data_IF_849389147283
#
_entry.id   IF_849389147283
#
_cell.length_a   1.000
_cell.length_b   1.000
_cell.length_c   1.000
_cell.angle_alpha   90.00
_cell.angle_beta   90.00
_cell.angle_gamma   90.00
#
_symmetry.space_group_name_H-M   'P 1'
#
loop_
_entity.id
_entity.type
_entity.pdbx_description
1 polymer ?
#
# COMPACT_ATOMS: atom_id res chain seq x y z
N UNK A 1 -29.99 8.67 -24.81
CA UNK A 1 -28.45 8.59 -24.02
C UNK A 1 -28.40 7.44 -24.66
N UNK A 2 -26.95 7.62 -25.25
CA UNK A 2 -26.55 6.84 -26.36
C UNK A 2 -26.57 5.51 -26.08
N UNK A 3 -26.60 4.11 -26.71
CA UNK A 3 -26.03 2.72 -26.41
C UNK A 3 -25.03 2.39 -25.94
N UNK A 4 -24.00 3.51 -26.64
CA UNK A 4 -22.42 3.29 -26.09
C UNK A 4 -22.37 3.97 -25.11
N UNK A 5 -23.19 4.22 -23.99
CA UNK A 5 -22.73 5.28 -22.71
C UNK A 5 -23.26 4.02 -22.12
N UNK A 6 -23.93 3.50 -22.09
CA UNK A 6 -24.80 2.02 -21.35
C UNK A 6 -24.10 1.22 -21.33
N UNK A 7 -23.05 0.70 -22.90
CA UNK A 7 -22.26 -0.35 -22.70
C UNK A 7 -20.89 0.14 -22.17
N UNK A 8 -20.28 1.02 -22.23
CA UNK A 8 -19.87 1.31 -21.18
C UNK A 8 -19.57 1.74 -19.85
N UNK A 9 -20.61 1.80 -19.32
CA UNK A 9 -20.86 1.76 -18.20
C UNK A 9 -20.59 0.01 -17.37
N UNK A 10 -21.41 -0.96 -17.99
CA UNK A 10 -21.22 -2.02 -17.81
C UNK A 10 -19.85 -2.83 -17.85
N UNK A 11 -18.93 -2.19 -18.80
CA UNK A 11 -17.77 -2.76 -18.90
C UNK A 11 -16.91 -2.10 -17.72
N UNK A 12 -17.22 -0.50 -17.07
CA UNK A 12 -16.93 -0.32 -16.52
C UNK A 12 -16.79 -0.93 -15.01
N UNK A 13 -18.24 -1.37 -15.02
CA UNK A 13 -18.60 -2.22 -13.35
C UNK A 13 -17.63 -3.33 -13.93
N UNK A 14 -17.83 -3.88 -14.91
CA UNK A 14 -16.62 -5.92 -14.88
C UNK A 14 -15.39 -5.08 -14.01
N UNK A 15 -15.21 -4.12 -14.61
CA UNK A 15 -13.56 -3.52 -14.69
C UNK A 15 -13.31 -3.44 -13.03
N UNK A 16 -14.38 -2.12 -12.51
CA UNK A 16 -14.48 -1.99 -11.07
C UNK A 16 -14.71 -3.25 -9.94
N UNK A 17 -15.19 -4.32 -10.64
CA UNK A 17 -15.84 -5.27 -9.58
C UNK A 17 -14.27 -6.65 -9.81
N UNK A 18 -13.35 -6.39 -10.83
CA UNK A 18 -12.17 -7.11 -10.71
C UNK A 18 -11.21 -6.75 -10.26
N UNK A 19 -10.88 -5.36 -10.46
CA UNK A 19 -9.99 -4.19 -9.32
C UNK A 19 -10.35 -4.92 -7.84
N UNK A 20 -11.91 -4.36 -7.69
CA UNK A 20 -11.82 -4.73 -6.09
C UNK A 20 -11.23 -6.12 -5.75
N UNK A 21 -11.95 -7.02 -6.08
CA UNK A 21 -11.39 -8.83 -5.96
C UNK A 21 -9.75 -8.53 -5.83
N UNK A 22 -9.30 -8.06 -7.12
CA UNK A 22 -7.88 -8.73 -7.16
C UNK A 22 -7.40 -7.71 -5.95
N UNK A 23 -7.53 -6.52 -5.44
CA UNK A 23 -7.09 -5.62 -4.54
C UNK A 23 -7.53 -6.54 -3.01
N UNK A 24 -8.17 -6.77 -2.75
CA UNK A 24 -8.58 -7.82 -1.81
C UNK A 24 -7.79 -8.91 -2.02
N UNK A 25 -7.30 -9.49 -2.62
CA UNK A 25 -6.87 -10.50 -2.73
C UNK A 25 -4.97 -10.48 -2.96
N UNK A 26 -4.36 -9.38 -3.18
CA UNK A 26 -3.32 -8.75 -3.01
C UNK A 26 -3.17 -8.37 -1.42
N UNK A 27 -3.67 -7.96 -1.29
CA UNK A 27 -4.06 -6.92 0.20
C UNK A 27 -3.49 -8.14 1.53
N UNK A 28 -4.87 -9.46 1.43
CA UNK A 28 -3.69 -10.45 2.37
C UNK A 28 -2.52 -10.74 1.68
N UNK A 29 -2.34 -10.93 0.38
CA UNK A 29 -0.62 -11.90 0.23
C UNK A 29 0.34 -10.51 0.89
N UNK A 30 0.68 -9.37 1.06
CA UNK A 30 1.00 -8.43 1.43
C UNK A 30 0.71 -8.66 3.36
N UNK A 31 -0.20 -8.75 3.56
CA UNK A 31 -0.46 -8.76 5.20
C UNK A 31 0.00 -9.98 5.78
N UNK A 32 0.17 -11.43 4.98
CA UNK A 32 0.54 -13.10 5.23
C UNK A 32 2.08 -12.73 5.35
N UNK A 33 2.44 -12.13 4.90
CA UNK A 33 4.07 -11.74 5.28
C UNK A 33 4.77 -11.82 6.71
N UNK A 34 3.81 -10.69 7.31
CA UNK A 34 3.85 -10.51 8.61
C UNK A 34 2.68 -11.64 9.44
N UNK A 35 1.90 -12.56 8.49
CA UNK A 35 1.29 -13.49 9.69
C UNK A 35 -0.12 -12.69 9.83
N UNK A 36 -0.77 -11.74 9.07
CA UNK A 36 -2.08 -11.01 9.32
C UNK A 36 -2.93 -11.67 8.29
N UNK A 37 -3.74 -11.08 8.58
CA UNK A 37 -5.22 -10.97 7.77
C UNK A 37 -5.70 -9.95 7.54
N UNK A 38 -6.54 -9.76 6.45
CA UNK A 38 -7.73 -8.42 6.62
C UNK A 38 -8.60 -8.73 5.36
N UNK A 39 -9.62 -7.81 5.71
CA UNK A 39 -11.03 -7.85 4.67
C UNK A 39 -11.37 -6.44 4.28
N UNK A 40 -11.28 -6.14 3.19
CA UNK A 40 -11.99 -4.57 2.34
C UNK A 40 -13.17 -5.02 1.70
N UNK A 41 -13.92 -4.30 2.15
CA UNK A 41 -14.98 -4.02 1.80
C UNK A 41 -15.31 -2.92 1.38
N UNK A 42 -15.75 -2.89 -0.15
CA UNK A 42 -15.51 -1.91 -1.41
C UNK A 42 -17.31 -1.97 -1.01
N UNK A 43 -17.99 -0.44 -0.97
CA UNK A 43 -19.24 0.13 -1.74
C UNK A 43 -19.30 0.83 -2.55
N UNK A 44 -18.96 0.77 -3.23
CA UNK A 44 -18.87 1.74 -4.76
C UNK A 44 -20.28 2.48 -4.95
N UNK A 45 -21.10 2.22 -4.60
CA UNK A 45 -22.65 3.21 -4.58
C UNK A 45 -22.11 4.19 -3.44
N UNK A 46 -22.28 3.83 -2.18
CA UNK A 46 -21.65 4.61 -1.25
C UNK A 46 -20.41 5.22 -1.37
N UNK A 47 -19.66 5.02 -2.36
CA UNK A 47 -18.45 5.19 -2.48
C UNK A 47 -17.04 5.55 -1.21
N UNK A 48 -17.28 4.10 -0.67
CA UNK A 48 -16.81 3.72 0.75
C UNK A 48 -15.78 2.42 0.98
N UNK A 49 -15.12 2.35 1.44
CA UNK A 49 -14.23 1.49 1.69
C UNK A 49 -13.95 1.23 2.98
N UNK A 50 -14.07 0.16 4.14
CA UNK A 50 -14.08 -0.63 4.93
C UNK A 50 -12.87 -1.26 5.20
N UNK A 51 -12.00 -1.22 6.03
CA UNK A 51 -10.73 -1.86 6.38
C UNK A 51 -10.69 -2.45 7.64
N UNK A 52 -10.62 -4.07 8.00
CA UNK A 52 -10.34 -4.87 8.79
C UNK A 52 -9.02 -5.38 9.15
N UNK A 53 -8.45 -5.71 10.02
CA UNK A 53 -6.69 -6.35 10.07
C UNK A 53 -7.25 -7.26 11.40
N UNK A 54 -7.18 -8.82 11.10
CA UNK A 54 -6.54 -9.60 11.96
C UNK A 54 -5.38 -9.59 12.48
N UNK A 55 -5.24 -9.57 13.46
CA UNK A 55 -3.55 -9.66 13.75
C UNK A 55 -3.29 -11.70 14.62
N UNK A 56 -1.98 -11.96 14.04
CA UNK A 56 -2.09 -13.34 14.33
C UNK A 56 -1.46 -13.12 15.96
N UNK A 57 -0.79 -12.09 16.70
CA UNK A 57 -0.41 -12.52 17.44
C UNK A 57 -1.34 -11.99 18.83
N UNK A 58 -2.59 -11.77 19.27
CA UNK A 58 -3.19 -11.69 19.69
C UNK A 58 -3.92 -13.36 20.66
N UNK A 59 -2.91 -13.41 21.74
CA UNK A 59 -2.61 -14.42 22.33
C UNK A 59 -3.69 -14.56 23.26
N UNK A 60 -4.65 -14.17 23.17
CA UNK A 60 -5.95 -13.82 24.67
C UNK A 60 -7.63 -14.30 23.00
N UNK A 61 -8.02 -15.34 23.28
CA UNK A 61 -9.48 -15.22 23.44
C UNK A 61 -9.92 -14.65 22.41
N UNK A 62 -10.68 -15.18 21.38
CA UNK A 62 -11.79 -14.28 20.94
C UNK A 62 -11.69 -12.88 20.08
N UNK A 63 -11.70 -13.83 18.60
CA UNK A 63 -11.99 -12.25 17.36
C UNK A 63 -12.18 -11.23 17.49
N UNK A 64 -11.14 -10.50 18.12
CA UNK A 64 -10.69 -9.18 18.26
C UNK A 64 -10.36 -8.37 16.51
N UNK A 65 -10.99 -8.12 15.55
CA UNK A 65 -11.43 -7.47 14.36
C UNK A 65 -10.26 -5.90 15.12
N UNK A 66 -9.09 -6.16 14.98
CA UNK A 66 -8.82 -4.58 15.31
C UNK A 66 -9.32 -3.66 13.82
N UNK A 67 -10.41 -2.57 13.97
CA UNK A 67 -10.45 -1.31 13.01
C UNK A 67 -9.38 -0.35 13.25
N UNK A 68 -9.12 0.12 12.30
CA UNK A 68 -7.91 1.17 12.14
C UNK A 68 -7.87 1.77 13.17
N UNK A 69 -8.80 2.32 14.40
CA UNK A 69 -8.45 2.76 15.43
C UNK A 69 -7.86 1.72 17.07
N UNK A 70 -7.74 0.61 16.78
CA UNK A 70 -7.40 -0.19 17.62
C UNK A 70 -6.38 -0.50 17.19
N UNK A 71 -5.43 -0.42 16.02
CA UNK A 71 -4.23 -0.99 15.79
C UNK A 71 -2.85 -0.14 16.35
N UNK A 72 -1.79 -0.78 16.54
CA UNK A 72 -0.75 0.02 16.93
C UNK A 72 -0.53 0.88 15.64
N UNK A 73 0.09 1.63 16.28
CA UNK A 73 0.91 2.54 15.14
C UNK A 73 2.04 1.64 13.84
N UNK A 74 2.59 0.45 14.14
CA UNK A 74 3.16 -0.40 13.34
C UNK A 74 2.22 -1.21 12.67
N UNK A 75 1.30 -1.44 13.30
CA UNK A 75 0.44 -2.27 12.66
C UNK A 75 -0.21 -1.07 11.00
N UNK A 76 -0.56 -0.12 11.90
CA UNK A 76 -1.58 0.94 10.96
C UNK A 76 -0.63 1.09 9.82
N UNK A 77 0.58 1.51 10.27
CA UNK A 77 1.85 1.82 8.89
C UNK A 77 1.52 0.95 8.00
N UNK A 78 1.40 -0.62 8.89
CA UNK A 78 2.08 -1.79 7.66
C UNK A 78 0.84 -1.86 6.60
N UNK A 79 0.15 -2.08 7.34
CA UNK A 79 -1.30 -2.26 6.75
C UNK A 79 -2.04 -1.22 5.70
N UNK A 80 -1.61 0.18 5.96
CA UNK A 80 -1.60 1.11 4.85
C UNK A 80 -0.69 1.17 4.00
N UNK A 81 0.63 0.85 3.78
CA UNK A 81 1.32 0.25 3.26
C UNK A 81 1.26 -1.17 1.99
N UNK A 82 0.49 -2.11 2.48
CA UNK A 82 0.39 -3.22 1.77
C UNK A 82 -1.14 -3.22 1.45
N UNK A 83 -2.29 -1.64 1.60
CA UNK A 83 -3.25 -1.67 1.01
C UNK A 83 -3.05 -0.39 -0.53
N UNK A 84 -1.78 -0.18 -0.24
CA UNK A 84 -1.41 0.65 -1.31
C UNK A 84 -0.72 0.33 -2.42
N UNK A 85 -0.31 -1.05 -2.18
CA UNK A 85 0.44 -2.08 -3.39
C UNK A 85 -0.44 -2.96 -3.37
N UNK A 86 -1.48 -3.11 -2.78
CA UNK A 86 -2.91 -3.83 -3.38
C UNK A 86 -3.41 -3.22 -4.41
N UNK A 87 -3.66 -2.15 -4.35
CA UNK A 87 -4.45 -0.86 -5.19
C UNK A 87 -3.00 -0.55 -6.41
N UNK A 88 -1.76 -0.52 -6.43
CA UNK A 88 -1.19 -0.62 -7.49
C UNK A 88 -1.12 -1.33 -8.42
N UNK A 89 -1.38 -3.01 -7.71
CA UNK A 89 -0.85 -3.91 -8.76
C UNK A 89 -2.21 -3.99 -9.31
N UNK A 90 -3.50 -3.28 -9.40
CA UNK A 90 -4.12 -3.12 -10.37
C UNK A 90 -4.60 -1.76 -10.91
N UNK A 91 -4.00 -1.07 -10.67
CA UNK A 91 -3.47 0.09 -11.84
C UNK A 91 -2.10 -0.13 -12.58
N UNK A 92 -2.71 -0.29 -13.78
CA UNK A 92 -1.62 -0.39 -14.72
C UNK A 92 -0.65 1.08 -15.56
N UNK A 93 0.46 1.74 -14.31
CA UNK A 93 0.87 3.23 -14.86
C UNK A 93 2.31 2.63 -14.93
N UNK A 94 3.25 3.18 -15.92
CA UNK A 94 4.42 2.68 -15.99
C UNK A 94 5.25 3.63 -14.75
N UNK A 95 4.86 4.69 -13.89
CA UNK A 95 5.77 5.29 -12.59
C UNK A 95 4.21 5.32 -11.56
N UNK A 96 5.25 5.06 -10.31
CA UNK A 96 4.22 5.31 -8.86
C UNK A 96 5.05 5.95 -8.39
N UNK A 97 4.87 7.34 -7.71
CA UNK A 97 5.25 7.77 -6.82
C UNK A 97 4.51 8.00 -5.25
N UNK A 98 5.21 7.98 -4.16
CA UNK A 98 5.18 8.10 -2.90
C UNK A 98 6.00 9.18 -2.43
N UNK A 99 5.32 10.46 -1.56
CA UNK A 99 5.96 11.52 -0.75
C UNK A 99 5.54 10.82 0.51
N UNK A 100 6.40 11.18 1.73
CA UNK A 100 6.25 10.98 3.07
C UNK A 100 5.49 9.93 3.72
N UNK A 101 5.81 8.68 2.66
CA UNK A 101 5.06 7.51 3.00
C UNK A 101 5.88 6.92 4.32
N UNK A 102 6.43 7.25 5.01
CA UNK A 102 7.03 6.93 6.16
C UNK A 102 7.15 7.59 7.58
N UNK A 103 6.23 9.24 7.69
CA UNK A 103 6.56 10.26 8.45
C UNK A 103 5.98 9.43 9.48
N UNK A 104 4.89 8.70 9.89
CA UNK A 104 4.21 8.52 11.18
C UNK A 104 4.75 6.91 11.43
N UNK A 105 5.91 6.57 10.59
CA UNK A 105 6.39 5.25 11.22
C UNK A 105 7.21 5.25 12.31
N UNK A 106 7.47 4.17 13.18
CA UNK A 106 8.78 4.26 13.79
C UNK A 106 9.68 3.46 13.21
N UNK A 107 10.65 3.46 13.54
CA UNK A 107 12.21 2.71 13.41
C UNK A 107 11.98 1.28 12.25
N UNK A 108 11.57 0.52 12.78
CA UNK A 108 11.35 -0.89 13.17
C UNK A 108 10.38 -0.85 11.77
N UNK A 109 8.85 -0.56 11.92
CA UNK A 109 7.86 -0.39 11.06
C UNK A 109 8.07 0.33 9.79
N UNK A 110 9.28 1.67 9.43
CA UNK A 110 9.43 1.96 8.77
C UNK A 110 10.55 0.92 7.54
N UNK A 111 11.59 0.12 8.28
CA UNK A 111 12.72 -0.60 7.59
C UNK A 111 11.84 -1.80 7.05
N UNK A 112 10.70 -2.25 7.63
CA UNK A 112 9.76 -3.28 7.28
C UNK A 112 8.86 -2.67 5.85
N UNK A 113 8.60 -1.54 5.74
CA UNK A 113 7.79 -0.81 4.62
C UNK A 113 8.73 -0.63 3.44
N UNK A 114 10.06 -0.32 3.91
CA UNK A 114 11.09 -0.05 3.46
C UNK A 114 11.23 -1.47 2.11
N UNK A 115 11.76 -2.43 2.82
CA UNK A 115 12.04 -4.03 2.12
C UNK A 115 10.96 -4.55 1.23
N UNK A 116 9.63 -3.96 1.46
CA UNK A 116 8.06 -4.80 1.00
C UNK A 116 8.18 -3.47 -0.36
N UNK A 117 8.25 -2.42 -0.19
CA UNK A 117 8.17 -1.46 -1.33
C UNK A 117 9.61 -1.92 -2.42
N UNK A 118 10.51 -1.72 -1.93
CA UNK A 118 12.31 -2.29 -2.59
C UNK A 118 11.26 -3.44 -3.11
N UNK A 119 11.00 -4.80 -2.72
CA UNK A 119 11.13 -5.69 -3.22
C UNK A 119 9.46 -5.81 -4.31
N UNK A 120 8.92 -5.01 -4.23
CA UNK A 120 7.53 -5.15 -5.02
C UNK A 120 8.14 -4.57 -6.40
N UNK A 121 9.28 -3.27 -6.06
CA UNK A 121 9.68 -2.76 -7.48
C UNK A 121 10.74 -3.86 -8.27
N UNK A 122 11.39 -4.60 -7.38
CA UNK A 122 12.47 -5.73 -7.86
C UNK A 122 11.41 -6.45 -8.42
N UNK A 123 10.52 -6.90 -8.24
CA UNK A 123 9.40 -7.69 -8.95
C UNK A 123 8.70 -7.26 -10.26
N UNK A 124 8.69 -6.06 -10.46
CA UNK A 124 8.40 -5.31 -11.26
C UNK A 124 9.04 -4.47 -12.10
N UNK A 125 9.69 -5.07 -12.60
CA UNK A 125 11.35 -4.31 -13.62
C UNK A 125 10.79 -3.37 -14.66
N UNK A 126 9.43 -3.55 -15.17
CA UNK A 126 8.67 -2.93 -16.02
C UNK A 126 7.69 -1.72 -15.75
N UNK A 127 8.58 -1.45 -14.19
CA UNK A 127 7.62 0.42 -13.78
C UNK A 127 8.44 0.80 -13.15
N UNK A 128 8.47 1.95 -13.19
CA UNK A 128 9.51 2.99 -12.22
C UNK A 128 8.74 3.34 -10.80
N UNK A 129 9.16 3.14 -9.28
CA UNK A 129 8.74 3.20 -7.99
C UNK A 129 9.65 4.75 -7.88
N UNK A 130 8.78 5.57 -7.50
CA UNK A 130 10.20 6.66 -6.52
C UNK A 130 9.79 7.41 -5.41
N UNK A 131 10.52 6.96 -4.31
CA UNK A 131 9.52 7.02 -3.18
C UNK A 131 10.65 8.61 -2.32
N UNK A 132 9.90 9.50 -1.68
CA UNK A 132 10.52 10.65 -0.93
C UNK A 132 9.85 10.23 0.02
N UNK A 133 11.25 10.49 1.08
CA UNK A 133 11.28 10.56 2.69
C UNK A 133 12.01 12.01 3.31
N UNK A 134 11.66 12.50 4.25
CA UNK A 134 12.41 13.14 4.94
C UNK A 134 13.61 12.23 5.78
N UNK A 135 13.17 11.32 5.95
CA UNK A 135 13.92 10.29 6.91
C UNK A 135 15.21 9.59 6.37
N UNK A 136 16.41 9.32 7.08
CA UNK A 136 17.82 8.97 6.66
C UNK A 136 17.44 7.58 5.76
N UNK A 137 18.07 7.23 4.77
CA UNK A 137 17.63 6.06 3.59
C UNK A 137 18.84 5.51 3.85
N UNK A 138 20.27 5.56 5.12
CA UNK A 138 21.25 4.80 4.98
C UNK A 138 21.26 3.18 5.02
N UNK A 139 19.82 2.47 5.58
CA UNK A 139 19.79 1.08 5.36
C UNK A 139 19.15 0.39 4.43
N UNK A 140 18.86 1.62 2.81
CA UNK A 140 18.19 1.12 1.81
C UNK A 140 19.83 0.32 0.93
N UNK A 141 19.50 -0.95 0.68
CA UNK A 141 20.55 -1.15 -0.12
C UNK A 141 20.68 -1.04 -1.33
N UNK A 142 21.31 -0.12 -2.13
CA UNK A 142 21.38 0.41 -3.40
C UNK A 142 22.11 -1.12 -4.36
N UNK A 143 21.50 -1.18 -5.40
CA UNK A 143 21.83 -1.51 -6.48
C UNK A 143 21.49 -1.35 -8.06
N UNK A 144 22.09 -2.07 -8.91
CA UNK A 144 21.66 -1.83 -9.94
C UNK A 144 20.59 -1.25 -10.64
N UNK A 145 19.34 -1.74 -9.60
CA UNK A 145 17.55 -1.60 -10.07
C UNK A 145 17.54 -0.59 -8.87
N UNK A 146 17.70 0.01 -7.84
CA UNK A 146 17.14 0.29 -6.75
C UNK A 146 18.64 1.92 -6.46
N UNK A 147 18.33 3.06 -6.88
CA UNK A 147 19.07 4.57 -6.65
C UNK A 147 18.99 5.16 -5.52
N UNK A 148 19.55 5.45 -4.57
CA UNK A 148 19.59 6.62 -3.88
C UNK A 148 20.14 7.91 -3.67
N UNK A 149 18.90 8.67 -3.59
CA UNK A 149 19.33 10.25 -4.01
C UNK A 149 19.19 10.91 -2.56
N UNK A 150 20.54 11.37 -2.01
CA UNK A 150 20.45 12.32 -1.09
C UNK A 150 19.91 13.57 -1.14
N UNK A 151 19.13 14.33 -0.99
CA UNK A 151 19.18 15.79 -1.13
C UNK A 151 19.90 16.73 -0.12
N UNK A 152 19.94 17.76 -0.19
CA UNK A 152 21.18 18.68 0.44
C UNK A 152 20.36 19.32 1.24
N UNK A 153 20.37 20.00 2.39
CA UNK A 153 19.38 21.00 3.40
C UNK A 153 19.17 22.30 2.13
N UNK A 154 17.69 22.43 2.21
CA UNK A 154 17.71 24.04 1.90
C UNK A 154 18.24 25.20 1.89
N UNK A 155 18.82 25.90 1.24
CA UNK A 155 19.74 27.30 1.12
C UNK A 155 18.70 27.90 2.14
N UNK A 156 19.41 28.33 3.34
CA UNK A 156 18.96 29.48 4.25
C UNK A 156 18.41 30.33 3.33
N UNK A 157 17.31 31.33 3.11
CA UNK A 157 17.19 32.53 2.23
C UNK A 157 17.87 33.45 3.46
N UNK A 158 18.85 34.13 2.77
CA UNK A 158 19.35 35.47 3.26
C UNK A 158 18.71 36.30 3.53
#
# INVERSE_FOLDING_TARGET
MSICLQQRRKYWNVLLQAASRKTKSNFNVYLSQKGHSGELLFDHEKKTLNISVKLSNSNNTEGNESTADTMSGGERSYSTVSLLLSLWGVMELPFYAMDEFDVFMDAVNRHVSIDLLVATGLRNLNKQYIFITPHNSASIPAGKYVKVHKMYPPRKQS
#
